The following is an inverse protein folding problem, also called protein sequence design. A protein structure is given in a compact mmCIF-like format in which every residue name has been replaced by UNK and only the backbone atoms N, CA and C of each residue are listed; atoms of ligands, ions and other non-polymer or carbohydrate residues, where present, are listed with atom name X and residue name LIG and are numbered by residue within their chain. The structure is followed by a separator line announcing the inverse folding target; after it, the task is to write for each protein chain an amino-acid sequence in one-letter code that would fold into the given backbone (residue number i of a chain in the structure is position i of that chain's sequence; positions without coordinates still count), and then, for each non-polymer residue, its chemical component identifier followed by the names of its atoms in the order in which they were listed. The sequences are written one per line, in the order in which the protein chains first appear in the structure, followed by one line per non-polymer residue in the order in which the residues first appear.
data_IF_084684816824
#
_entry.id   IF_084684816824
#
_cell.length_a   1.000
_cell.length_b   1.000
_cell.length_c   1.000
_cell.angle_alpha   90.00
_cell.angle_beta   90.00
_cell.angle_gamma   90.00
#
_symmetry.space_group_name_H-M   'P 1'
#
loop_
_entity.id
_entity.type
_entity.pdbx_description
1 polymer ?
#
# COMPACT_ATOMS: atom_id res chain seq x y z
N UNK A 1 -6.13 0.47 -15.88
CA UNK A 1 -5.67 -0.65 -14.70
C UNK A 1 -7.14 -0.20 -14.15
N UNK A 2 -7.44 -1.50 -13.14
CA UNK A 2 -9.10 -1.56 -12.40
C UNK A 2 -8.50 -1.29 -10.82
N UNK A 3 -9.39 -1.04 -9.73
CA UNK A 3 -8.88 -1.64 -8.52
C UNK A 3 -8.69 -2.48 -8.13
N UNK A 4 -9.19 -3.69 -8.53
CA UNK A 4 -9.56 -4.74 -8.15
C UNK A 4 -7.69 -5.28 -8.69
N UNK A 5 -7.61 -5.32 -10.10
CA UNK A 5 -6.32 -5.60 -10.39
C UNK A 5 -5.09 -4.94 -9.95
N UNK A 6 -4.93 -3.82 -9.77
CA UNK A 6 -4.28 -3.29 -9.38
C UNK A 6 -3.83 -3.74 -7.79
N UNK A 7 -5.09 -3.83 -6.66
CA UNK A 7 -4.69 -4.22 -5.63
C UNK A 7 -4.50 -6.06 -5.60
N UNK A 8 -5.07 -6.95 -6.62
CA UNK A 8 -4.48 -8.00 -6.60
C UNK A 8 -2.85 -7.86 -6.78
N UNK A 9 -2.57 -6.96 -7.95
CA UNK A 9 -1.19 -7.13 -8.00
C UNK A 9 -0.24 -6.22 -6.99
N UNK A 10 -0.55 -5.70 -6.55
CA UNK A 10 0.13 -5.00 -4.95
C UNK A 10 0.32 -6.26 -3.75
N UNK A 11 -1.23 -6.96 -4.07
CA UNK A 11 -0.30 -7.82 -2.32
C UNK A 11 0.54 -9.18 -3.19
N UNK A 12 0.23 -9.81 -4.33
CA UNK A 12 1.22 -10.43 -4.51
C UNK A 12 2.45 -9.60 -4.79
N UNK A 13 2.87 -8.59 -5.63
CA UNK A 13 3.88 -7.79 -5.68
C UNK A 13 4.68 -7.83 -3.93
N UNK A 14 3.85 -7.18 -2.90
CA UNK A 14 4.24 -7.10 -1.33
C UNK A 14 4.80 -8.36 -1.07
N UNK A 15 3.68 -9.50 -1.00
CA UNK A 15 3.65 -10.91 -1.05
C UNK A 15 2.96 -9.97 0.79
N UNK A 16 1.55 -9.31 0.56
CA UNK A 16 0.73 -8.64 1.86
C UNK A 16 0.03 -9.05 1.78
N UNK A 17 -0.53 -9.14 3.32
CA UNK A 17 -1.79 -9.69 3.42
C UNK A 17 -3.05 -7.86 3.42
N UNK A 18 -4.13 -8.51 2.83
CA UNK A 18 -5.39 -7.63 2.17
C UNK A 18 -5.74 -7.69 3.46
N UNK A 19 -5.85 -6.16 4.36
CA UNK A 19 -6.65 -5.96 5.31
C UNK A 19 -7.95 -4.87 4.75
N UNK A 20 -9.42 -4.87 5.99
CA UNK A 20 -9.93 -3.62 5.79
C UNK A 20 -9.62 -2.97 6.54
N UNK A 21 -9.11 -2.96 7.47
CA UNK A 21 -8.64 -1.33 8.47
C UNK A 21 -7.61 -1.60 9.56
N UNK A 22 -6.95 -0.87 9.69
CA UNK A 22 -5.65 -0.50 10.63
C UNK A 22 -5.92 -1.56 12.04
N UNK A 23 -7.06 -1.57 12.96
CA UNK A 23 -7.40 -2.02 13.52
C UNK A 23 -7.67 -3.80 13.53
N UNK A 24 -7.75 -4.37 12.31
CA UNK A 24 -7.94 -5.81 11.85
C UNK A 24 -6.58 -6.65 12.21
N UNK A 25 -5.13 -5.60 12.53
CA UNK A 25 -3.97 -6.09 12.80
C UNK A 25 -3.49 -6.70 13.81
N UNK A 26 -3.47 -8.03 14.09
CA UNK A 26 -3.25 -8.42 15.57
C UNK A 26 -1.90 -8.84 15.74
N UNK A 27 -0.86 -9.51 14.74
CA UNK A 27 0.11 -9.96 14.74
C UNK A 27 1.18 -8.92 14.13
N UNK A 28 2.75 -9.51 14.11
CA UNK A 28 3.35 -8.91 13.35
C UNK A 28 3.53 -9.56 11.76
N UNK A 29 3.61 -8.73 10.52
CA UNK A 29 3.53 -9.08 9.58
C UNK A 29 3.47 -7.62 8.66
N UNK A 30 3.40 -8.22 7.37
CA UNK A 30 2.84 -7.17 5.87
C UNK A 30 2.30 -7.00 5.50
N UNK A 31 1.06 -6.13 5.60
CA UNK A 31 -0.35 -5.83 5.05
C UNK A 31 -0.67 -4.81 4.33
N UNK A 32 -1.84 -4.99 3.84
CA UNK A 32 -2.12 -3.94 2.48
C UNK A 32 -3.92 -3.44 2.81
N UNK A 33 -3.61 -2.41 2.91
CA UNK A 33 -5.04 -1.95 3.18
C UNK A 33 -5.13 -0.66 2.03
N UNK A 34 -6.59 -0.39 1.44
CA UNK A 34 -7.20 1.17 0.78
C UNK A 34 -7.39 1.86 1.40
N UNK A 35 -7.06 2.83 2.01
CA UNK A 35 -7.14 4.09 2.39
C UNK A 35 -8.34 5.07 2.22
N UNK A 36 -8.64 4.44 0.96
CA UNK A 36 -9.67 5.61 -0.57
C UNK A 36 -9.31 5.53 -1.56
N UNK A 37 -10.41 6.52 -2.21
CA UNK A 37 -10.57 6.53 -3.39
C UNK A 37 -10.86 8.06 -3.74
N UNK A 38 -10.19 8.91 -4.73
CA UNK A 38 -10.13 10.23 -4.86
C UNK A 38 -10.34 10.26 -6.07
N UNK A 39 -11.74 10.95 -6.76
CA UNK A 39 -11.83 11.21 -7.99
C UNK A 39 -11.01 11.97 -8.76
N UNK A 40 -10.54 11.96 -10.12
CA UNK A 40 -9.74 12.95 -10.90
C UNK A 40 -10.40 13.42 -11.85
N UNK A 41 -10.74 12.73 -12.57
CA UNK A 41 -12.07 13.12 -13.99
C UNK A 41 -12.87 11.11 -14.08
N UNK A 42 -14.17 11.99 -14.55
CA UNK A 42 -15.00 10.84 -15.22
C UNK A 42 -14.39 9.82 -15.68
N UNK A 43 -13.29 9.06 -15.74
CA UNK A 43 -12.66 7.78 -16.03
C UNK A 43 -11.84 7.18 -15.07
N UNK A 44 -11.05 8.72 -14.47
CA UNK A 44 -10.15 7.77 -13.83
C UNK A 44 -9.75 8.14 -11.94
N UNK A 45 -9.56 7.80 -11.41
CA UNK A 45 -9.28 7.74 -10.23
C UNK A 45 -8.16 7.61 -8.90
N UNK A 46 -7.77 8.37 -8.24
CA UNK A 46 -6.22 8.21 -7.29
C UNK A 46 -6.87 6.90 -6.26
N UNK A 47 -6.48 6.00 -6.22
CA UNK A 47 -6.81 4.87 -5.31
C UNK A 47 -5.57 4.86 -4.34
N UNK A 48 -5.92 5.75 -2.89
CA UNK A 48 -4.54 5.53 -1.78
C UNK A 48 -4.83 4.37 -1.19
N UNK A 49 -3.26 4.13 -0.62
CA UNK A 49 -3.21 2.41 -0.04
C UNK A 49 -2.05 2.71 1.30
N UNK A 50 -2.23 2.07 2.08
CA UNK A 50 -0.75 2.04 3.19
C UNK A 50 -0.65 0.63 3.23
N UNK A 51 0.73 -0.03 2.55
CA UNK A 51 1.45 -0.75 3.13
C UNK A 51 1.98 -1.11 4.62
N UNK A 52 1.41 -1.79 5.51
CA UNK A 52 2.16 -1.49 6.74
C UNK A 52 2.69 -2.94 7.34
N UNK A 53 3.93 -2.59 7.36
CA UNK A 53 4.82 -3.52 8.36
C UNK A 53 4.70 -3.49 10.07
N UNK A 54 4.23 -4.43 10.23
CA UNK A 54 3.76 -4.48 11.70
C UNK A 54 4.86 -5.39 12.63
N UNK A 55 5.61 -5.55 13.59
CA UNK A 55 6.61 -5.99 14.62
C UNK A 55 5.93 -5.99 16.23
N UNK A 56 5.98 -6.59 16.80
CA UNK A 56 5.98 -7.19 17.96
C UNK A 56 7.37 -6.75 18.71
N UNK A 57 7.84 -5.47 19.42
CA UNK A 57 8.45 -5.08 19.86
C UNK A 57 9.63 -4.08 19.00
N UNK A 58 9.81 -3.31 19.42
CA UNK A 58 10.97 -2.01 19.24
C UNK A 58 12.84 -2.11 19.53
N UNK A 59 13.01 -3.21 20.36
CA UNK A 59 13.96 -3.59 20.87
C UNK A 59 14.97 -4.76 20.03
N UNK A 60 14.30 -5.64 18.95
CA UNK A 60 14.88 -6.72 18.64
C UNK A 60 16.18 -6.10 17.53
N UNK A 61 16.13 -5.35 16.98
CA UNK A 61 17.54 -4.25 16.12
C UNK A 61 16.72 -3.12 15.37
N UNK A 62 17.09 -1.74 15.77
CA UNK A 62 16.57 -0.39 15.04
C UNK A 62 17.10 -0.54 14.12
N UNK A 63 18.47 -0.84 13.43
CA UNK A 63 18.89 -1.51 12.67
C UNK A 63 17.92 -2.36 11.08
N UNK A 64 17.50 -3.06 11.78
CA UNK A 64 16.82 -4.63 11.19
C UNK A 64 15.12 -3.50 10.49
N UNK A 65 14.16 -2.64 11.51
CA UNK A 65 13.54 -2.11 11.26
C UNK A 65 13.59 -1.01 10.24
N UNK A 66 14.60 0.04 10.11
CA UNK A 66 14.88 0.40 9.38
C UNK A 66 15.25 0.28 7.60
N UNK A 67 16.01 -0.98 7.72
CA UNK A 67 16.50 -2.50 6.42
C UNK A 67 14.90 -2.79 6.33
N UNK A 68 14.09 -2.77 6.92
CA UNK A 68 12.78 -3.21 5.72
C UNK A 68 12.24 -1.99 5.42
N UNK A 69 11.62 -1.23 6.48
CA UNK A 69 11.72 0.26 5.49
C UNK A 69 12.44 0.87 4.13
N UNK A 70 13.64 0.29 4.34
CA UNK A 70 13.90 0.52 2.92
C UNK A 70 14.03 -0.23 2.25
N UNK A 71 13.59 -1.34 2.56
CA UNK A 71 13.37 -2.59 1.33
C UNK A 71 11.71 -2.29 0.66
N UNK A 72 11.15 -2.05 1.57
CA UNK A 72 9.92 -1.69 1.04
C UNK A 72 9.92 -0.55 0.17
N UNK A 73 10.62 0.37 0.62
CA UNK A 73 10.41 1.58 -0.53
C UNK A 73 10.82 1.19 -1.84
N UNK A 74 12.32 0.47 -2.04
CA UNK A 74 12.53 -0.15 -2.87
C UNK A 74 11.45 -0.97 -4.01
N UNK A 75 10.70 -1.74 -3.11
CA UNK A 75 9.87 -2.48 -3.87
C UNK A 75 8.85 -2.09 -3.82
N UNK A 76 8.50 -0.85 -3.36
CA UNK A 76 7.85 0.40 -3.98
C UNK A 76 7.76 1.10 -5.25
N UNK A 77 9.02 1.23 -5.59
CA UNK A 77 9.44 1.72 -6.47
C UNK A 77 10.37 1.33 -7.62
N UNK A 78 10.15 -0.44 -7.43
CA UNK A 78 10.02 -1.07 -8.63
C UNK A 78 8.90 -1.60 -8.81
N UNK A 79 7.39 -1.41 -8.37
CA UNK A 79 6.24 -1.64 -8.79
C UNK A 79 5.95 -0.73 -9.97
N UNK A 80 6.42 0.41 -9.90
CA UNK A 80 6.52 1.54 -10.77
C UNK A 80 7.03 2.37 -11.00
N UNK A 81 8.40 1.88 -11.62
CA UNK A 81 9.58 3.33 -12.12
C UNK A 81 9.61 4.31 -12.49
N UNK A 82 8.24 4.69 -13.18
CA UNK A 82 7.79 5.77 -14.01
C UNK A 82 7.34 7.07 -13.27
N UNK A 83 6.74 6.59 -11.92
CA UNK A 83 5.98 7.61 -11.37
C UNK A 83 6.36 7.50 -9.69
N UNK A 84 6.87 8.45 -9.20
CA UNK A 84 7.17 8.76 -7.70
C UNK A 84 5.36 8.03 -7.20
N UNK A 85 5.59 6.91 -6.08
CA UNK A 85 4.23 6.54 -6.16
C UNK A 85 3.89 7.06 -4.09
N UNK A 86 5.26 6.70 -3.61
CA UNK A 86 5.36 6.78 -2.20
C UNK A 86 5.34 8.06 -1.74
N UNK A 87 3.86 8.68 -1.27
CA UNK A 87 3.62 10.04 -0.30
C UNK A 87 3.97 10.15 0.79
N UNK A 88 3.99 9.46 1.89
CA UNK A 88 4.83 9.64 3.52
C UNK A 88 4.83 8.45 3.89
N UNK A 89 5.74 8.33 4.74
CA UNK A 89 5.55 7.06 5.54
C UNK A 89 5.90 7.53 7.26
N UNK A 90 4.33 6.93 8.46
CA UNK A 90 4.29 6.96 9.09
C UNK A 90 4.39 5.91 10.10
N UNK A 91 4.71 5.87 11.44
CA UNK A 91 4.97 5.10 12.21
C UNK A 91 3.94 5.11 13.53
N UNK A 92 3.30 4.44 14.23
CA UNK A 92 2.65 4.17 15.40
C UNK A 92 2.46 3.22 16.03
N UNK A 93 1.75 2.92 17.34
CA UNK A 93 1.14 1.61 17.78
C UNK A 93 0.29 1.40 17.60
N UNK A 94 0.18 0.11 16.68
CA UNK A 94 -1.39 -0.75 16.61
C UNK A 94 -2.08 -0.69 18.09
N UNK A 95 -1.18 -0.95 18.75
CA UNK A 95 -1.56 -1.90 20.39
C UNK A 95 -0.25 -1.87 20.96
N UNK A 96 -0.19 -1.85 22.65
CA UNK A 96 0.79 -1.58 23.46
C UNK A 96 1.89 -2.54 23.09
N UNK A 97 1.74 -3.48 22.39
CA UNK A 97 2.76 -4.90 22.22
C UNK A 97 2.68 -4.78 20.44
N UNK A 98 2.22 -3.65 19.72
CA UNK A 98 2.53 -4.13 18.84
C UNK A 98 2.68 -2.87 17.65
N UNK A 99 3.78 -2.38 17.09
CA UNK A 99 4.19 -1.60 16.68
C UNK A 99 4.08 -0.90 15.05
N UNK A 100 3.85 -0.63 14.00
CA UNK A 100 3.85 -0.03 12.68
C UNK A 100 4.28 0.56 12.10
N UNK A 101 5.00 0.62 11.24
CA UNK A 101 5.04 1.16 9.84
C UNK A 101 4.73 1.39 8.93
N UNK A 102 3.53 2.33 8.60
CA UNK A 102 2.90 2.67 7.26
C UNK A 102 3.54 3.80 6.33
N UNK A 103 4.22 2.98 5.02
CA UNK A 103 4.33 3.61 3.60
C UNK A 103 2.75 3.58 2.99
N UNK A 104 2.84 5.04 3.04
CA UNK A 104 1.26 5.66 2.33
C UNK A 104 1.78 5.76 0.73
N UNK A 105 0.61 5.53 0.03
CA UNK A 105 1.35 5.58 -1.56
C UNK A 105 -0.16 5.81 -2.57
N UNK A 106 -0.28 6.29 -3.77
CA UNK A 106 -1.88 6.42 -4.27
C UNK A 106 -1.06 5.86 -5.83
N UNK A 107 -2.39 5.15 -6.06
CA UNK A 107 -2.03 5.12 -7.89
C UNK A 107 -3.34 5.48 -8.54
N UNK A 108 -3.31 5.84 -10.36
CA UNK A 108 -4.19 6.05 -10.46
C UNK A 108 -4.51 4.87 -11.37
N UNK A 109 -5.77 4.85 -11.07
CA UNK A 109 -6.89 3.84 -11.92
C UNK A 109 -8.26 4.35 -12.55
N UNK A 110 -8.69 3.14 -13.46
CA UNK A 110 -9.79 3.56 -13.93
C UNK A 110 -10.91 2.59 -13.42
N UNK A 111 -11.68 3.60 -13.60
CA UNK A 111 -13.27 3.24 -12.95
C UNK A 111 -13.98 2.04 -13.80
N UNK A 112 -13.52 1.78 -15.02
CA UNK A 112 -14.04 0.37 -15.71
C UNK A 112 -12.49 0.12 -16.48
N UNK A 113 -12.37 -1.41 -16.60
CA UNK A 113 -10.75 -1.99 -17.97
C UNK A 113 -10.97 -1.17 -19.01
N UNK A 114 -9.50 -1.09 -19.11
CA UNK A 114 -9.16 0.40 -20.66
C UNK A 114 -9.40 -0.10 -22.03
N UNK A 115 -10.02 -1.29 -21.85
CA UNK A 115 -9.93 -2.31 -23.48
C UNK A 115 -12.10 -1.90 -23.61
N UNK A 116 -12.68 -1.20 -22.75
CA UNK A 116 -13.69 -0.69 -22.44
C UNK A 116 -13.98 0.89 -22.74
N UNK A 117 -12.78 1.56 -22.83
CA UNK A 117 -12.32 3.23 -23.17
C UNK A 117 -12.48 3.57 -24.50
N UNK A 118 -11.80 2.75 -25.17
CA UNK A 118 -11.93 2.38 -27.00
C UNK A 118 -13.01 2.22 -27.84
N UNK A 119 -13.98 2.24 -27.05
CA UNK A 119 -15.50 2.33 -28.14
C UNK A 119 -16.39 3.05 -28.00
N UNK A 120 -15.86 4.33 -27.17
CA UNK A 120 -16.92 5.70 -26.76
C UNK A 120 -15.98 6.45 -27.54
N UNK A 121 -15.27 6.24 -29.00
CA UNK A 121 -15.10 7.48 -30.04
C UNK A 121 -15.37 6.87 -31.33
#
# INVERSE_FOLDING_TARGET
MTLKNLTDELLKHFKATGVANYEDIKQGGLYLMLEGISSINHHKDNASFSLIFSSHTFNKDKNSVISKVDELRLLLYNFNTNKKLLNSIESGFINNSLFAYRLKFSCEIYSKPEEELEILV
#
